data_IF_273013418782
#
_entry.id   IF_273013418782
#
_cell.length_a   1.000
_cell.length_b   1.000
_cell.length_c   1.000
_cell.angle_alpha   90.00
_cell.angle_beta   90.00
_cell.angle_gamma   90.00
#
_symmetry.space_group_name_H-M   'P 1'
#
loop_
_entity.id
_entity.type
_entity.pdbx_description
1 polymer ?
#
# COMPACT_ATOMS: atom_id res chain seq x y z
N UNK A 1 15.30 -4.70 21.52
CA UNK A 1 13.95 -4.15 21.94
C UNK A 1 12.86 -4.59 20.91
N UNK A 2 11.40 -4.97 21.29
CA UNK A 2 10.50 -5.36 20.43
C UNK A 2 10.08 -4.14 19.63
N UNK A 3 9.82 -3.84 18.30
CA UNK A 3 9.25 -2.87 17.83
C UNK A 3 7.95 -2.38 18.19
N UNK A 4 7.69 -1.34 18.45
CA UNK A 4 6.54 -1.03 19.14
C UNK A 4 5.63 -0.97 17.90
N UNK A 5 4.15 -1.46 18.39
CA UNK A 5 2.80 -1.81 16.89
C UNK A 5 2.98 -0.06 16.81
N UNK A 6 2.64 -0.18 15.84
CA UNK A 6 1.78 1.10 15.17
C UNK A 6 0.17 1.00 16.04
N UNK A 7 -0.87 2.06 15.49
CA UNK A 7 -1.82 1.80 15.91
C UNK A 7 -3.13 1.67 15.31
N UNK A 8 -3.01 0.59 15.27
CA UNK A 8 -5.11 0.33 14.36
C UNK A 8 -6.20 1.03 14.31
N UNK A 9 -6.34 1.80 12.90
CA UNK A 9 -7.56 2.57 13.17
C UNK A 9 -8.52 2.04 13.97
N UNK A 10 -10.03 2.49 14.16
CA UNK A 10 -11.38 1.62 14.65
C UNK A 10 -11.72 0.94 13.27
N UNK A 11 -12.83 -0.07 13.62
CA UNK A 11 -13.47 -0.30 12.46
C UNK A 11 -14.67 0.36 12.50
N UNK A 12 -15.09 0.69 10.72
CA UNK A 12 -15.72 1.04 10.12
C UNK A 12 -17.72 0.38 10.61
N UNK A 13 -18.38 1.12 10.74
CA UNK A 13 -19.91 0.81 10.77
C UNK A 13 -21.05 1.46 9.94
N UNK A 14 -21.94 0.54 9.94
CA UNK A 14 -22.42 1.06 8.93
C UNK A 14 -23.15 2.96 9.40
N UNK A 15 -23.27 3.80 8.39
CA UNK A 15 -23.39 5.15 9.18
C UNK A 15 -22.15 6.22 8.91
N UNK A 16 -21.34 5.59 9.29
CA UNK A 16 -19.82 6.37 9.12
C UNK A 16 -19.38 6.96 8.18
N UNK A 17 -19.11 8.15 7.83
CA UNK A 17 -18.40 8.74 7.18
C UNK A 17 -17.31 8.64 6.27
N UNK A 18 -16.94 8.31 5.20
CA UNK A 18 -15.86 8.01 4.83
C UNK A 18 -15.40 9.27 3.53
N UNK A 19 -14.29 9.73 3.16
CA UNK A 19 -14.25 10.47 1.73
C UNK A 19 -13.35 9.87 1.18
N UNK A 20 -13.49 10.33 -0.08
CA UNK A 20 -12.56 10.25 -1.90
C UNK A 20 -11.70 11.54 -1.91
N UNK A 21 -10.60 11.55 -2.22
CA UNK A 21 -9.50 12.48 -2.36
C UNK A 21 -8.75 11.98 -3.47
N UNK A 22 -8.16 12.94 -4.02
CA UNK A 22 -7.48 12.49 -5.07
C UNK A 22 -6.03 13.40 -5.20
N UNK A 23 -5.09 12.41 -4.52
CA UNK A 23 -3.69 13.34 -4.00
C UNK A 23 -2.77 13.25 -5.02
N UNK A 24 -2.91 12.48 -6.25
CA UNK A 24 -2.29 12.01 -6.84
C UNK A 24 -2.66 12.27 -8.50
N UNK A 25 -2.76 11.38 -9.41
CA UNK A 25 -3.53 12.24 -10.76
C UNK A 25 -4.60 12.09 -10.85
N UNK A 26 -5.41 12.97 -11.87
CA UNK A 26 -6.75 13.08 -11.69
C UNK A 26 -7.51 12.09 -12.34
N UNK A 27 -8.49 11.54 -12.37
CA UNK A 27 -9.93 10.69 -11.91
C UNK A 27 -11.01 11.28 -12.79
N UNK A 28 -11.30 10.30 -13.63
CA UNK A 28 -12.57 10.69 -14.30
C UNK A 28 -13.71 10.43 -12.98
N UNK A 29 -15.14 11.31 -13.71
CA UNK A 29 -15.69 11.49 -12.51
C UNK A 29 -17.24 10.36 -12.64
N UNK A 30 -17.43 10.05 -13.72
CA UNK A 30 -17.90 8.37 -14.02
C UNK A 30 -17.24 7.44 -12.57
N UNK A 31 -15.97 7.51 -12.54
CA UNK A 31 -15.10 6.51 -11.73
C UNK A 31 -15.73 6.76 -9.93
N UNK A 32 -15.53 8.09 -9.88
CA UNK A 32 -15.89 8.43 -9.01
C UNK A 32 -17.68 8.21 -7.84
N UNK A 33 -18.38 8.32 -9.20
CA UNK A 33 -19.80 8.20 -8.86
C UNK A 33 -19.83 6.45 -8.80
N UNK A 34 -19.05 5.85 -9.10
CA UNK A 34 -19.68 4.63 -9.15
C UNK A 34 -18.54 3.87 -7.77
N UNK A 35 -17.66 4.57 -7.54
CA UNK A 35 -17.32 4.19 -6.15
C UNK A 35 -18.11 5.06 -4.88
N UNK A 36 -18.81 5.64 -5.33
CA UNK A 36 -19.45 6.78 -4.50
C UNK A 36 -20.46 5.57 -3.95
N UNK A 37 -21.25 5.40 -4.85
CA UNK A 37 -22.60 3.94 -5.11
C UNK A 37 -21.74 2.59 -4.73
N UNK A 38 -20.49 2.31 -4.46
CA UNK A 38 -20.27 1.10 -4.12
C UNK A 38 -20.04 1.12 -2.87
N UNK A 39 -19.42 1.95 -2.42
CA UNK A 39 -19.14 2.56 -0.34
C UNK A 39 -20.53 2.69 -0.17
N UNK A 40 -21.00 3.80 -0.60
CA UNK A 40 -22.72 3.26 -0.16
C UNK A 40 -23.48 2.19 -0.12
N UNK A 41 -23.28 1.20 -0.93
CA UNK A 41 -23.65 -0.57 -0.78
C UNK A 41 -23.19 -0.99 0.09
N UNK A 42 -22.11 -0.62 0.72
CA UNK A 42 -21.67 -1.01 2.24
C UNK A 42 -22.11 -0.44 3.47
N UNK A 43 -23.24 0.11 3.23
CA UNK A 43 -23.85 1.42 4.74
C UNK A 43 -22.90 2.64 4.95
N UNK A 44 -21.89 3.08 3.98
CA UNK A 44 -20.93 4.20 4.30
C UNK A 44 -21.52 5.27 3.90
N UNK A 45 -21.48 6.45 4.57
CA UNK A 45 -22.01 7.97 3.70
C UNK A 45 -20.63 8.37 3.05
N UNK A 46 -20.62 8.78 1.98
CA UNK A 46 -19.38 9.11 1.00
C UNK A 46 -19.12 10.84 1.08
N UNK A 47 -18.42 11.37 1.57
CA UNK A 47 -17.85 12.54 0.65
C UNK A 47 -16.79 12.56 -0.35
N UNK A 48 -16.99 13.35 -1.15
CA UNK A 48 -16.40 13.58 -2.64
C UNK A 48 -15.17 14.65 -2.05
N UNK A 49 -13.95 14.86 -2.22
CA UNK A 49 -13.49 16.18 -1.61
C UNK A 49 -13.54 16.81 -2.75
N UNK A 50 -13.53 18.42 -2.31
CA UNK A 50 -14.02 19.41 -3.44
C UNK A 50 -12.70 19.50 -4.55
N UNK A 51 -11.50 19.24 -4.37
CA UNK A 51 -10.80 19.50 -5.71
C UNK A 51 -10.62 17.92 -6.57
N UNK A 52 -11.07 16.86 -5.65
CA UNK A 52 -11.16 15.16 -6.06
C UNK A 52 -10.88 15.48 -7.70
N UNK A 53 -11.90 15.90 -8.15
CA UNK A 53 -12.44 16.16 -9.80
C UNK A 53 -11.62 17.10 -10.56
N UNK A 54 -11.01 17.71 -9.88
CA UNK A 54 -9.83 19.01 -10.69
C UNK A 54 -8.87 18.32 -11.28
N UNK A 55 -8.23 19.03 -12.29
CA UNK A 55 -7.42 18.56 -13.47
C UNK A 55 -6.14 19.84 -13.49
N UNK A 56 -4.74 19.21 -13.41
CA UNK A 56 -3.77 20.34 -13.44
C UNK A 56 -2.36 19.41 -14.67
N UNK A 57 -2.48 19.48 -15.87
CA UNK A 57 -1.46 18.32 -16.20
C UNK A 57 -2.45 17.11 -16.22
N UNK A 58 -1.38 16.35 -15.50
CA UNK A 58 -1.74 14.63 -15.49
C UNK A 58 -2.76 14.98 -13.65
N UNK A 59 -2.30 15.75 -12.87
CA UNK A 59 -2.69 16.11 -11.56
C UNK A 59 -4.01 16.36 -11.13
N UNK A 60 -4.80 15.93 -10.26
CA UNK A 60 -5.79 16.34 -9.70
C UNK A 60 -5.54 17.58 -9.27
N UNK A 61 -6.00 18.70 -9.70
CA UNK A 61 -5.87 19.61 -9.42
C UNK A 61 -3.82 20.41 -8.91
N UNK A 62 -3.64 21.41 -8.96
CA UNK A 62 -2.37 22.14 -8.31
C UNK A 62 -1.88 20.98 -6.78
N UNK A 63 -0.36 21.46 -6.34
CA UNK A 63 0.03 20.44 -4.98
C UNK A 63 -0.58 21.49 -3.80
N UNK A 64 -1.99 22.27 -4.59
CA UNK A 64 -2.06 23.24 -3.15
C UNK A 64 -3.52 23.07 -3.02
N UNK A 65 -4.24 22.60 -3.90
CA UNK A 65 -5.43 21.75 -3.71
C UNK A 65 -5.55 20.65 -3.81
N UNK A 66 -4.64 19.87 -4.22
CA UNK A 66 -4.65 18.29 -3.14
C UNK A 66 -4.45 18.42 -2.10
N UNK A 67 -3.11 19.13 -1.73
CA UNK A 67 -3.13 19.03 0.04
C UNK A 67 -4.07 19.85 0.43
N UNK A 68 -5.22 20.71 0.20
CA UNK A 68 -6.05 21.00 0.82
C UNK A 68 -7.50 19.97 1.00
N UNK A 69 -7.15 19.36 0.30
CA UNK A 69 -8.37 18.20 0.73
C UNK A 69 -7.80 17.12 1.64
N UNK A 70 -6.50 16.97 1.66
CA UNK A 70 -5.62 15.98 2.13
C UNK A 70 -6.25 16.72 3.75
N UNK A 71 -5.62 17.72 3.60
CA UNK A 71 -5.58 18.52 5.22
C UNK A 71 -6.83 18.52 5.86
N UNK A 72 -8.30 18.62 5.24
CA UNK A 72 -9.22 18.69 5.46
C UNK A 72 -9.60 17.78 5.99
N UNK A 73 -9.43 16.35 5.20
CA UNK A 73 -10.23 15.53 5.74
C UNK A 73 -9.10 14.60 7.07
N UNK A 74 -7.75 14.84 7.61
CA UNK A 74 -6.83 14.30 8.24
C UNK A 74 -7.63 15.17 9.62
N UNK A 75 -7.92 16.74 9.50
CA UNK A 75 -8.50 17.27 10.71
C UNK A 75 -10.05 17.18 10.75
N UNK A 76 -10.92 16.14 10.18
CA UNK A 76 -11.93 16.08 10.22
C UNK A 76 -12.06 14.94 11.18
N UNK A 77 -12.99 15.02 11.99
CA UNK A 77 -13.35 14.22 13.45
C UNK A 77 -13.94 13.09 13.24
N UNK A 78 -15.19 13.81 11.78
CA UNK A 78 -16.31 12.56 11.63
C UNK A 78 -15.76 11.68 10.67
N UNK A 79 -15.05 12.08 9.68
CA UNK A 79 -13.94 10.79 9.01
C UNK A 79 -13.60 9.93 9.39
N UNK A 80 -13.67 8.60 9.11
CA UNK A 80 -13.48 7.23 9.71
C UNK A 80 -12.89 6.92 8.79
N UNK A 81 -12.19 6.72 7.33
CA UNK A 81 -11.45 6.46 6.64
C UNK A 81 -11.33 7.25 5.20
N UNK A 82 -9.95 7.32 4.33
CA UNK A 82 -9.88 8.01 3.86
C UNK A 82 -9.43 6.88 2.64
N UNK A 83 -10.25 7.07 1.16
CA UNK A 83 -10.02 6.39 0.11
C UNK A 83 -9.36 7.26 -1.06
N UNK A 84 -7.93 6.96 -1.22
CA UNK A 84 -7.64 7.41 -2.28
C UNK A 84 -7.79 7.04 -3.98
N UNK A 85 -8.49 8.20 -4.23
CA UNK A 85 -9.33 8.02 -5.69
C UNK A 85 -7.90 6.89 -6.93
N UNK A 86 -7.14 7.43 -6.90
CA UNK A 86 -6.02 6.79 -7.89
C UNK A 86 -4.58 6.54 -7.21
N UNK A 87 -4.02 6.04 -7.76
CA UNK A 87 -2.55 6.12 -7.82
C UNK A 87 -1.75 7.00 -9.01
N UNK A 88 -0.52 7.23 -9.40
CA UNK A 88 0.26 7.76 -10.38
C UNK A 88 1.01 8.38 -9.78
N UNK A 89 1.77 9.24 -9.39
CA UNK A 89 2.14 10.57 -9.18
C UNK A 89 1.87 11.67 -8.66
N UNK A 90 2.58 12.36 -7.90
CA UNK A 90 2.51 13.46 -7.19
C UNK A 90 2.13 13.46 -5.71
N UNK A 91 1.64 12.18 -4.67
CA UNK A 91 1.74 12.31 -3.66
C UNK A 91 3.42 12.69 -2.62
N UNK A 92 4.19 12.24 -3.24
CA UNK A 92 5.64 12.75 -2.83
C UNK A 92 5.88 14.55 -2.69
N UNK A 93 5.00 15.11 -3.50
CA UNK A 93 5.42 16.55 -3.79
C UNK A 93 4.67 17.55 -2.61
N UNK A 94 3.80 16.88 -1.57
CA UNK A 94 2.84 17.54 -0.94
C UNK A 94 2.62 16.94 0.39
N UNK A 95 3.38 15.36 0.74
CA UNK A 95 3.48 14.94 1.80
C UNK A 95 3.87 15.29 2.84
N UNK A 96 5.10 16.19 3.12
CA UNK A 96 5.88 16.74 3.77
C UNK A 96 5.08 18.12 4.62
N UNK A 97 4.40 18.20 3.82
CA UNK A 97 3.38 19.74 3.83
C UNK A 97 1.98 19.68 4.77
N UNK A 98 2.31 18.87 5.11
CA UNK A 98 0.43 18.20 5.88
C UNK A 98 0.80 18.27 7.20
N UNK A 99 0.16 18.68 8.01
CA UNK A 99 -0.04 18.71 9.34
C UNK A 99 -0.88 17.58 9.66
N UNK A 100 -0.17 16.34 10.14
CA UNK A 100 -0.92 15.07 10.80
C UNK A 100 -1.32 15.00 12.41
N UNK A 101 -1.29 15.94 13.14
CA UNK A 101 -1.16 15.85 14.15
C UNK A 101 -2.71 15.51 14.79
N UNK A 102 -3.24 15.63 14.11
CA UNK A 102 -4.83 15.65 14.39
C UNK A 102 -5.23 14.35 14.54
N UNK A 103 -4.50 12.92 13.95
CA UNK A 103 -4.81 11.99 13.48
C UNK A 103 -3.75 11.42 15.43
N UNK A 104 -3.68 12.01 16.28
CA UNK A 104 -3.53 10.97 17.54
C UNK A 104 -4.56 11.04 17.99
N UNK A 105 -5.52 12.26 18.21
CA UNK A 105 -6.75 12.29 18.64
C UNK A 105 -7.80 11.80 17.84
N UNK A 106 -8.01 11.68 16.63
CA UNK A 106 -8.79 11.17 15.51
C UNK A 106 -8.36 10.13 14.41
N UNK A 107 -7.44 8.83 14.61
CA UNK A 107 -7.09 7.84 14.05
C UNK A 107 -8.37 7.76 13.19
N UNK A 108 -8.06 7.56 12.00
CA UNK A 108 -8.56 6.91 10.55
C UNK A 108 -7.82 5.96 9.73
N UNK A 109 -8.34 5.63 9.22
CA UNK A 109 -8.16 4.24 7.87
C UNK A 109 -7.83 5.55 6.40
N UNK A 110 -6.41 5.05 5.94
CA UNK A 110 -6.16 5.23 4.46
C UNK A 110 -5.61 4.50 3.83
N UNK A 111 -7.06 4.39 2.71
CA UNK A 111 -6.76 3.10 1.61
C UNK A 111 -6.19 3.60 0.46
N UNK A 112 -5.25 3.15 -0.38
CA UNK A 112 -4.78 2.95 -1.14
C UNK A 112 -3.45 2.34 -1.57
N UNK A 113 -2.62 1.90 -2.94
CA UNK A 113 -1.66 1.57 -3.18
C UNK A 113 -0.95 2.37 -4.38
N UNK A 114 -0.22 1.96 -4.60
CA UNK A 114 0.87 2.92 -5.84
C UNK A 114 1.74 3.98 -5.46
N UNK A 115 1.50 5.12 -5.70
CA UNK A 115 1.91 6.48 -5.16
C UNK A 115 1.09 6.69 -3.60
N UNK A 116 0.39 5.91 -3.04
CA UNK A 116 -0.01 6.24 -2.08
C UNK A 116 1.18 5.47 -0.88
N UNK A 117 1.92 4.67 -1.64
CA UNK A 117 2.89 4.01 -0.55
C UNK A 117 3.79 4.84 0.32
N UNK A 118 4.16 5.73 0.15
CA UNK A 118 4.29 7.32 0.59
C UNK A 118 3.47 7.91 1.47
N UNK A 119 2.49 7.44 1.61
CA UNK A 119 1.50 8.15 2.68
C UNK A 119 1.50 6.77 3.84
N UNK A 120 1.72 5.51 3.50
CA UNK A 120 2.18 4.49 4.56
C UNK A 120 3.27 4.26 5.34
N UNK A 121 4.03 4.53 4.39
CA UNK A 121 5.17 5.03 4.85
C UNK A 121 5.55 5.83 6.03
N UNK A 122 4.83 7.23 5.55
CA UNK A 122 4.53 8.60 6.51
C UNK A 122 3.98 8.31 7.73
N UNK A 123 2.42 8.00 7.77
CA UNK A 123 1.90 7.44 8.62
C UNK A 123 2.40 6.28 9.86
N UNK A 124 2.61 4.92 9.44
CA UNK A 124 3.68 3.93 10.26
C UNK A 124 4.66 4.81 10.59
N UNK A 125 5.85 5.91 10.18
CA UNK A 125 7.03 6.28 10.58
C UNK A 125 6.58 7.58 11.71
N UNK A 126 6.17 8.39 11.23
CA UNK A 126 5.97 9.76 11.82
C UNK A 126 4.26 9.60 12.96
N UNK A 127 3.02 9.02 12.24
CA UNK A 127 2.02 8.68 13.27
C UNK A 127 1.61 8.14 13.77
N UNK A 128 2.77 6.71 14.43
CA UNK A 128 2.75 5.95 14.51
C UNK A 128 1.16 5.29 14.29
N UNK A 129 1.04 5.06 12.84
CA UNK A 129 -0.56 4.64 12.34
C UNK A 129 -0.51 4.14 11.41
N UNK A 130 -1.84 2.82 11.33
CA UNK A 130 -1.42 1.91 10.35
C UNK A 130 -2.65 2.25 9.54
N UNK A 131 -2.52 1.41 8.14
CA UNK A 131 -3.29 2.29 6.92
C UNK A 131 -3.28 1.03 6.21
N UNK A 132 -4.28 1.19 5.35
CA UNK A 132 -4.65 0.24 3.86
C UNK A 132 -4.05 0.02 2.57
N UNK A 133 -3.23 -0.93 2.54
CA UNK A 133 -2.71 -1.46 0.72
C UNK A 133 -3.91 -1.87 0.61
N UNK A 134 -4.28 -1.51 -0.09
CA UNK A 134 -5.93 -2.16 -0.93
C UNK A 134 -6.32 -1.30 -2.08
N UNK A 135 -6.96 -1.37 -2.87
CA UNK A 135 -7.67 -1.02 -4.07
C UNK A 135 -8.25 -0.01 -4.02
N UNK A 136 -8.41 1.24 -5.16
CA UNK A 136 -8.51 2.48 -4.60
C UNK A 136 -9.95 2.59 -5.76
N UNK A 137 -10.70 3.46 -5.54
CA UNK A 137 -11.95 4.39 -6.49
C UNK A 137 -12.00 4.00 -8.06
N UNK A 138 -10.96 3.94 -8.21
CA UNK A 138 -10.66 3.82 -10.03
C UNK A 138 -11.73 2.60 -10.55
N UNK A 139 -10.94 1.41 -10.21
CA UNK A 139 -11.71 0.47 -9.79
C UNK A 139 -13.04 -0.14 -9.36
N UNK A 140 -13.31 0.43 -8.18
CA UNK A 140 -14.51 0.06 -7.49
C UNK A 140 -15.59 -0.13 -8.46
N UNK A 141 -16.58 -0.96 -8.31
CA UNK A 141 -17.87 -1.38 -8.90
C UNK A 141 -17.20 -1.34 -10.87
N UNK A 142 -16.43 -1.69 -11.52
CA UNK A 142 -15.94 -2.03 -12.61
C UNK A 142 -16.18 -3.00 -12.91
N UNK A 143 -16.01 -4.08 -12.24
CA UNK A 143 -15.71 -5.35 -12.76
C UNK A 143 -14.13 -5.75 -13.25
N UNK A 144 -13.31 -4.71 -13.02
CA UNK A 144 -11.77 -5.31 -12.88
C UNK A 144 -10.99 -5.70 -12.33
N UNK A 145 -11.71 -5.94 -11.24
CA UNK A 145 -10.89 -6.74 -10.26
C UNK A 145 -11.72 -8.28 -9.20
N UNK A 146 -10.64 -9.36 -8.97
CA UNK A 146 -11.30 -9.76 -8.28
C UNK A 146 -12.55 -9.68 -7.13
N UNK A 147 -13.24 -11.01 -6.87
CA UNK A 147 -14.73 -10.83 -5.78
C UNK A 147 -13.69 -10.59 -4.56
N UNK A 148 -12.26 -11.32 -4.43
CA UNK A 148 -11.24 -11.28 -3.02
C UNK A 148 -10.79 -10.01 -2.64
N UNK A 149 -10.39 -9.11 -3.92
CA UNK A 149 -10.22 -7.76 -3.58
C UNK A 149 -10.91 -7.22 -2.71
N UNK A 150 -11.93 -6.60 -3.15
CA UNK A 150 -13.29 -5.64 -2.37
C UNK A 150 -13.43 -6.62 -0.74
N UNK A 151 -13.41 -8.49 -1.18
CA UNK A 151 -13.67 -8.88 0.82
C UNK A 151 -12.70 -8.99 1.49
N UNK A 152 -11.24 -8.94 0.59
CA UNK A 152 -10.37 -8.71 1.95
C UNK A 152 -10.23 -6.87 2.61
N UNK A 153 -10.71 -6.60 1.88
CA UNK A 153 -10.29 -4.82 1.83
C UNK A 153 -12.34 -4.78 3.16
N UNK A 154 -12.55 -5.03 2.63
CA UNK A 154 -14.37 -4.90 3.88
C UNK A 154 -13.71 -5.60 4.87
N UNK A 155 -13.18 -6.58 4.86
CA UNK A 155 -12.41 -7.99 6.01
C UNK A 155 -12.06 -6.60 6.91
N UNK A 156 -10.75 -6.31 6.39
CA UNK A 156 -10.03 -5.02 7.25
C UNK A 156 -10.60 -3.94 7.77
N UNK A 157 -11.45 -3.24 6.75
CA UNK A 157 -12.44 -2.24 7.62
C UNK A 157 -13.07 -2.32 8.18
N UNK A 158 -14.17 -3.87 8.48
CA UNK A 158 -15.27 -4.01 9.29
C UNK A 158 -14.99 -4.95 10.17
N UNK A 159 -13.98 -6.08 10.12
CA UNK A 159 -14.08 -7.18 10.83
C UNK A 159 -13.06 -7.29 11.60
N UNK A 160 -11.86 -6.47 11.58
CA UNK A 160 -10.68 -6.73 12.35
C UNK A 160 -9.94 -7.95 12.23
N UNK A 161 -9.99 -9.19 11.16
CA UNK A 161 -10.11 -10.11 11.44
C UNK A 161 -9.25 -10.54 10.24
N UNK A 162 -8.33 -9.81 9.37
CA UNK A 162 -8.00 -9.77 8.33
C UNK A 162 -6.58 -11.48 7.88
N UNK A 163 -7.50 -11.95 7.71
CA UNK A 163 -6.81 -13.38 7.32
C UNK A 163 -6.90 -13.96 5.96
N UNK A 164 -5.83 -14.15 5.01
CA UNK A 164 -6.25 -14.74 3.99
C UNK A 164 -5.08 -15.78 3.75
N UNK A 165 -4.70 -16.64 2.09
CA UNK A 165 -4.27 -17.35 1.93
C UNK A 165 -4.05 -17.54 -0.03
N UNK A 166 -2.60 -17.87 -0.33
CA UNK A 166 -2.67 -18.20 -1.94
C UNK A 166 -1.80 -19.29 -1.60
N UNK A 167 -1.23 -19.21 -3.09
CA UNK A 167 -0.51 -20.48 -3.81
C UNK A 167 1.02 -19.86 -4.03
N UNK A 168 1.87 -20.49 -3.75
CA UNK A 168 3.08 -19.77 -3.87
C UNK A 168 4.17 -20.24 -2.85
N UNK A 169 5.54 -19.54 -3.13
CA UNK A 169 7.23 -20.74 -2.96
C UNK A 169 7.15 -20.05 -1.74
N UNK A 170 8.34 -20.52 -0.94
CA UNK A 170 8.73 -19.87 0.30
C UNK A 170 10.23 -20.39 0.59
N UNK A 171 11.07 -19.16 0.64
CA UNK A 171 12.80 -19.22 0.67
C UNK A 171 13.39 -19.04 1.75
N UNK A 172 14.37 -20.03 2.26
CA UNK A 172 15.05 -19.83 3.25
C UNK A 172 14.10 -19.48 5.18
N UNK A 173 12.80 -20.56 4.63
CA UNK A 173 12.12 -20.88 5.69
C UNK A 173 10.32 -20.31 5.23
N UNK A 174 9.69 -21.35 6.29
CA UNK A 174 8.19 -21.38 5.73
C UNK A 174 7.30 -20.70 6.41
N UNK A 175 8.17 -19.52 8.04
CA UNK A 175 7.54 -18.68 8.75
C UNK A 175 8.22 -17.24 9.31
N UNK A 176 7.65 -15.82 8.95
CA UNK A 176 7.92 -14.81 9.11
C UNK A 176 6.66 -14.15 10.56
N UNK A 177 7.01 -13.56 11.06
CA UNK A 177 6.54 -12.24 11.96
C UNK A 177 6.92 -10.96 12.16
N UNK A 178 6.22 -9.99 12.20
CA UNK A 178 6.59 -8.69 12.17
C UNK A 178 5.32 -7.87 12.02
N UNK A 179 6.20 -6.50 12.19
CA UNK A 179 5.34 -5.39 11.53
C UNK A 179 5.63 -5.29 9.96
N UNK A 180 4.65 -5.46 9.06
CA UNK A 180 4.32 -4.81 7.42
C UNK A 180 4.93 -4.07 7.20
N UNK A 181 5.70 -3.17 6.08
CA UNK A 181 6.02 -2.40 6.09
C UNK A 181 6.29 -2.48 4.49
N UNK A 182 6.73 -1.24 3.77
CA UNK A 182 6.99 -1.65 2.31
C UNK A 182 5.54 -0.95 1.26
N UNK A 183 5.43 -1.63 0.41
CA UNK A 183 4.37 -0.84 -0.92
C UNK A 183 5.38 -1.31 -2.18
N UNK A 184 5.11 -0.14 -3.01
CA UNK A 184 5.47 -0.09 -4.73
C UNK A 184 6.96 0.06 -4.50
N UNK A 185 7.79 -0.26 -5.08
CA UNK A 185 9.14 -0.14 -4.78
C UNK A 185 9.88 0.94 -5.40
N UNK A 186 9.70 1.08 -6.66
CA UNK A 186 9.81 2.99 -7.08
C UNK A 186 9.63 3.74 -5.87
N UNK A 187 8.64 3.66 -5.53
CA UNK A 187 8.54 5.01 -3.96
C UNK A 187 9.26 4.54 -2.90
N UNK A 188 9.74 3.29 -2.73
CA UNK A 188 10.56 2.87 -1.47
C UNK A 188 11.78 3.82 -1.76
N UNK A 189 12.07 3.23 -3.10
CA UNK A 189 13.67 3.60 -3.97
C UNK A 189 13.44 5.19 -3.94
N UNK A 190 12.21 6.01 -4.07
CA UNK A 190 12.16 7.09 -4.19
C UNK A 190 12.56 8.00 -2.57
N UNK A 191 11.76 7.13 -1.93
CA UNK A 191 12.27 7.71 -0.64
C UNK A 191 13.63 7.35 0.53
N UNK A 192 14.48 6.91 -0.65
CA UNK A 192 15.92 6.51 0.08
C UNK A 192 16.61 7.62 0.40
N UNK A 193 17.37 7.85 1.83
CA UNK A 193 17.74 9.12 1.87
C UNK A 193 17.30 10.26 2.45
N UNK A 194 15.87 10.25 2.48
CA UNK A 194 15.10 10.99 2.81
C UNK A 194 14.35 11.02 4.65
N UNK A 195 13.97 11.78 5.20
CA UNK A 195 13.39 11.36 6.30
C UNK A 195 12.26 10.48 6.12
N UNK A 196 11.62 10.48 5.50
CA UNK A 196 10.66 9.30 5.11
C UNK A 196 11.26 8.06 4.82
N UNK A 197 12.33 7.77 4.55
CA UNK A 197 13.16 6.97 4.44
C UNK A 197 12.57 5.17 5.49
N UNK A 198 11.89 4.12 4.47
CA UNK A 198 11.21 3.11 5.42
C UNK A 198 12.25 2.89 6.71
N UNK A 199 11.86 2.49 7.50
CA UNK A 199 12.70 1.82 8.51
C UNK A 199 12.14 0.16 8.50
N UNK A 200 13.21 -0.73 8.58
CA UNK A 200 12.91 -1.92 7.48
C UNK A 200 13.24 -2.78 8.69
N UNK A 201 14.44 -2.76 9.47
CA UNK A 201 15.02 -3.66 10.64
C UNK A 201 13.75 -4.44 11.28
N UNK A 202 13.61 -5.40 11.58
CA UNK A 202 13.06 -6.56 12.33
C UNK A 202 11.34 -6.52 11.76
N UNK A 203 10.90 -6.08 10.61
CA UNK A 203 9.48 -5.91 9.97
C UNK A 203 10.14 -6.82 8.21
N UNK A 204 8.48 -7.05 8.78
CA UNK A 204 8.12 -8.06 7.10
C UNK A 204 8.16 -7.07 5.72
N UNK A 205 9.17 -6.95 5.09
CA UNK A 205 9.16 -5.89 3.88
C UNK A 205 8.11 -6.41 2.65
N UNK A 206 6.98 -5.99 2.42
CA UNK A 206 6.51 -6.33 1.14
C UNK A 206 6.88 -5.29 -0.29
N UNK A 207 7.22 -5.44 -1.24
CA UNK A 207 6.86 -4.80 -2.52
C UNK A 207 6.49 -5.56 -3.36
N UNK A 208 6.28 -4.50 -4.53
CA UNK A 208 5.43 -4.90 -5.56
C UNK A 208 5.89 -3.50 -6.64
N UNK A 209 5.91 -3.56 -8.35
CA UNK A 209 5.77 -2.72 -8.81
C UNK A 209 4.98 -3.01 -10.30
N UNK A 210 4.79 -1.86 -11.46
CA UNK A 210 4.02 -1.97 -12.39
C UNK A 210 4.65 -1.14 -13.41
N UNK A 211 5.24 -1.35 -14.78
CA UNK A 211 5.83 -0.40 -15.62
C UNK A 211 7.17 -0.22 -16.22
N UNK A 212 7.70 -0.89 -14.94
CA UNK A 212 9.36 -0.25 -14.39
C UNK A 212 10.21 -1.16 -15.79
N UNK A 213 11.23 -1.28 -16.16
CA UNK A 213 12.04 -1.99 -16.95
C UNK A 213 12.65 -3.19 -15.60
N UNK A 214 13.40 -3.91 -16.13
CA UNK A 214 13.88 -5.18 -15.59
C UNK A 214 14.97 -4.87 -14.69
N UNK A 215 16.34 -3.84 -15.81
CA UNK A 215 17.42 -3.37 -14.93
C UNK A 215 16.78 -2.15 -14.01
N UNK A 216 15.53 -1.53 -14.36
CA UNK A 216 15.37 -0.52 -13.09
C UNK A 216 14.67 -1.29 -11.80
N UNK A 217 14.01 -2.11 -11.54
CA UNK A 217 14.20 -3.30 -10.44
C UNK A 217 15.11 -3.49 -9.78
N UNK A 218 16.10 -4.46 -11.04
CA UNK A 218 17.36 -4.50 -10.38
C UNK A 218 18.21 -3.49 -9.61
N UNK A 219 18.24 -1.92 -10.26
CA UNK A 219 18.87 -1.00 -9.89
C UNK A 219 18.27 -0.51 -8.35
N UNK A 220 16.85 -0.51 -7.75
CA UNK A 220 15.89 -0.08 -6.77
C UNK A 220 16.54 -1.41 -5.98
N UNK A 221 16.74 -2.62 -6.39
CA UNK A 221 16.92 -3.66 -5.34
C UNK A 221 18.39 -3.31 -4.63
N UNK A 222 19.04 -3.29 -5.28
CA UNK A 222 20.74 -2.74 -5.38
C UNK A 222 20.72 -1.93 -4.61
N UNK A 223 19.85 -0.50 -5.02
CA UNK A 223 20.00 0.87 -3.83
C UNK A 223 19.39 0.44 -2.64
N UNK A 224 18.43 -0.12 -2.33
CA UNK A 224 17.90 -0.74 -0.48
C UNK A 224 18.93 -1.76 -0.14
N UNK A 225 19.58 -2.34 -0.81
CA UNK A 225 20.72 -3.84 -0.52
C UNK A 225 21.82 -2.62 0.13
N UNK A 226 22.56 -2.22 -1.14
CA UNK A 226 23.50 -1.20 -0.43
C UNK A 226 23.19 0.33 0.83
N UNK A 227 21.87 0.51 0.97
CA UNK A 227 21.47 1.40 2.10
C UNK A 227 21.00 0.75 2.95
N UNK A 228 21.26 -0.45 3.45
CA UNK A 228 21.41 -1.31 4.41
C UNK A 228 19.68 -2.01 4.26
N UNK A 229 18.71 -1.45 3.50
CA UNK A 229 17.56 -2.24 3.66
C UNK A 229 16.68 -3.37 3.93
N UNK A 230 17.65 -4.42 3.36
CA UNK A 230 17.24 -5.79 3.66
C UNK A 230 17.93 -6.71 4.40
N UNK A 231 18.79 -5.66 5.30
CA UNK A 231 19.74 -5.96 6.59
C UNK A 231 18.61 -6.11 7.91
N UNK A 232 18.48 -7.88 8.32
CA UNK A 232 17.87 -7.92 9.44
C UNK A 232 16.19 -7.78 9.19
N UNK A 233 15.72 -8.17 7.86
CA UNK A 233 14.45 -8.17 7.97
C UNK A 233 14.20 -9.64 8.41
N UNK A 234 12.62 -9.25 8.88
CA UNK A 234 11.87 -10.47 9.95
C UNK A 234 11.44 -11.30 8.59
N UNK A 235 11.16 -10.40 6.98
CA UNK A 235 10.54 -11.46 6.05
C UNK A 235 10.89 -10.82 4.95
N UNK A 236 10.47 -11.01 3.65
CA UNK A 236 10.21 -10.61 2.33
C UNK A 236 9.22 -11.06 1.67
N UNK A 237 8.07 -10.35 1.10
CA UNK A 237 7.25 -10.47 0.57
C UNK A 237 6.99 -9.97 -0.80
N UNK A 238 6.88 -10.98 -1.87
CA UNK A 238 6.93 -10.48 -3.47
C UNK A 238 5.54 -10.46 -3.84
N UNK A 239 4.61 -9.34 -4.27
CA UNK A 239 3.66 -8.74 -4.74
C UNK A 239 3.53 -8.96 -6.35
N UNK A 240 2.70 -8.61 -6.58
CA UNK A 240 2.76 -8.41 -8.28
C UNK A 240 3.20 -7.75 -8.82
N UNK A 241 4.64 -8.00 -9.85
CA UNK A 241 5.11 -7.12 -10.35
C UNK A 241 4.20 -7.34 -12.18
N UNK A 242 3.73 -6.11 -12.80
CA UNK A 242 3.03 -6.08 -13.99
C UNK A 242 3.77 -5.51 -15.05
N UNK A 243 3.66 -5.77 -16.26
CA UNK A 243 3.90 -4.50 -17.59
C UNK A 243 5.36 -4.51 -17.27
N UNK A 244 6.10 -5.02 -16.90
CA UNK A 244 6.93 -5.18 -17.11
C UNK A 244 7.86 -4.77 -18.44
N UNK A 245 8.79 -3.97 -18.92
CA UNK A 245 9.25 -3.96 -19.88
C UNK A 245 10.97 -4.04 -19.94
N UNK A 246 11.27 -4.59 -21.08
CA UNK A 246 12.69 -5.09 -21.52
C UNK A 246 13.15 -4.13 -22.55
N UNK A 247 14.82 -4.28 -22.12
CA UNK A 247 15.74 -3.07 -23.31
C UNK A 247 15.64 -4.03 -24.67
N UNK A 248 16.37 -3.23 -25.48
CA UNK A 248 17.40 -3.99 -26.78
C UNK A 248 17.71 -4.79 -26.53
N UNK A 249 18.30 -5.19 -25.62
CA UNK A 249 19.32 -6.43 -25.01
C UNK A 249 18.47 -7.03 -23.89
N UNK A 250 17.89 -8.21 -24.04
CA UNK A 250 17.05 -9.03 -22.73
C UNK A 250 17.44 -9.34 -21.82
N UNK A 251 17.03 -8.74 -20.64
CA UNK A 251 17.53 -9.06 -19.47
C UNK A 251 18.03 -10.23 -18.88
N UNK A 252 17.27 -11.39 -19.59
CA UNK A 252 17.44 -12.70 -19.35
C UNK A 252 17.11 -13.38 -17.82
N UNK A 253 16.43 -12.67 -16.97
CA UNK A 253 15.94 -13.21 -15.74
C UNK A 253 14.30 -12.37 -15.19
N UNK A 254 13.68 -13.43 -14.67
CA UNK A 254 12.89 -12.56 -14.13
C UNK A 254 12.39 -12.08 -13.18
N UNK A 255 11.41 -11.26 -12.96
CA UNK A 255 12.08 -10.43 -11.45
C UNK A 255 11.67 -10.80 -10.37
N UNK A 256 11.17 -12.34 -10.12
CA UNK A 256 11.47 -13.13 -9.00
C UNK A 256 12.66 -13.30 -8.48
N UNK A 257 13.62 -14.09 -9.80
CA UNK A 257 14.71 -14.58 -9.97
C UNK A 257 15.93 -13.49 -9.54
N UNK A 258 15.44 -12.19 -9.91
CA UNK A 258 16.22 -11.15 -9.53
C UNK A 258 16.37 -10.48 -7.59
N UNK A 259 14.68 -10.73 -7.28
CA UNK A 259 14.27 -10.44 -6.22
C UNK A 259 15.17 -11.53 -4.82
N UNK A 260 14.74 -12.78 -5.62
CA UNK A 260 15.82 -14.55 -4.95
C UNK A 260 17.03 -14.40 -4.70
N UNK A 261 17.91 -14.04 -5.87
CA UNK A 261 19.30 -13.75 -6.11
C UNK A 261 19.26 -12.44 -5.22
N UNK A 262 19.47 -11.28 -4.55
CA UNK A 262 19.33 -10.37 -3.88
C UNK A 262 19.39 -10.74 -2.83
N UNK A 263 18.30 -11.59 -2.07
CA UNK A 263 17.56 -11.94 -1.30
C UNK A 263 18.81 -12.98 -0.70
N UNK A 264 18.83 -14.25 -1.12
CA UNK A 264 19.52 -15.22 -1.11
C UNK A 264 20.96 -14.66 -0.14
N UNK A 265 21.72 -13.70 -0.28
CA UNK A 265 22.76 -13.14 0.44
C UNK A 265 22.13 -12.85 1.97
N UNK A 266 20.95 -12.70 2.76
CA UNK A 266 20.41 -12.49 3.86
C UNK A 266 19.70 -13.61 4.85
N UNK A 267 19.34 -14.26 4.56
CA UNK A 267 18.84 -15.76 5.04
C UNK A 267 17.52 -15.61 5.66
N UNK A 268 16.72 -14.73 5.57
CA UNK A 268 15.58 -14.05 6.09
C UNK A 268 14.35 -15.05 5.17
N UNK A 269 13.49 -15.37 5.94
CA UNK A 269 11.93 -16.21 4.87
C UNK A 269 11.60 -15.06 3.57
N UNK A 270 11.39 -15.26 2.51
CA UNK A 270 11.07 -15.24 1.37
C UNK A 270 10.00 -15.53 0.63
N UNK A 271 8.64 -14.99 0.68
CA UNK A 271 7.18 -15.78 0.27
C UNK A 271 6.79 -15.02 -1.11
N UNK A 272 6.87 -15.84 -2.40
CA UNK A 272 6.20 -14.97 -3.34
C UNK A 272 4.72 -15.81 -3.74
N UNK A 273 4.06 -14.69 -4.96
CA UNK A 273 2.84 -15.15 -5.20
C UNK A 273 2.19 -14.60 -4.68
N UNK A 274 2.35 -13.66 -4.05
CA UNK A 274 1.39 -12.55 -2.99
C UNK A 274 0.58 -12.02 -3.78
N UNK A 275 -0.88 -12.23 -3.89
CA UNK A 275 -1.81 -11.64 -4.70
C UNK A 275 -2.02 -10.02 -3.95
N UNK A 276 -1.08 -8.98 -4.16
CA UNK A 276 -1.51 -7.65 -3.87
C UNK A 276 -0.62 -6.96 -5.04
N UNK A 277 -0.82 -6.00 -5.03
CA UNK A 277 0.38 -4.73 -6.37
C UNK A 277 -0.69 -4.59 -7.14
N UNK A 278 -0.34 -3.96 -8.28
CA UNK A 278 -0.91 -3.41 -9.57
C UNK A 278 -1.17 -4.99 -10.74
N UNK A 279 -2.15 -5.92 -10.01
CA UNK A 279 -2.76 -7.09 -10.46
C UNK A 279 -4.52 -7.41 -10.47
N UNK A 280 -4.73 -8.17 -10.96
CA UNK A 280 -6.17 -8.30 -10.78
C UNK A 280 -6.83 -8.82 -9.71
N UNK A 281 -6.01 -9.65 -8.85
CA UNK A 281 -6.22 -9.70 -7.64
C UNK A 281 -5.28 -9.26 -6.55
N UNK A 282 -6.02 -8.42 -6.25
CA UNK A 282 -5.35 -7.37 -5.21
C UNK A 282 -5.40 -6.91 -4.16
N UNK A 283 -5.25 -7.85 -3.20
CA UNK A 283 -5.83 -8.54 -1.74
C UNK A 283 -5.15 -7.21 -0.66
N UNK A 284 -5.91 -6.89 -0.27
CA UNK A 284 -5.78 -5.86 1.23
C UNK A 284 -4.90 -6.40 1.79
N UNK A 285 -3.75 -5.19 2.25
CA UNK A 285 -2.32 -5.44 3.22
C UNK A 285 -2.61 -4.52 4.43
N UNK A 286 -2.37 -4.66 5.88
CA UNK A 286 -2.63 -3.16 6.83
C UNK A 286 -1.15 -3.40 6.94
N UNK A 287 -0.66 -2.28 6.41
CA UNK A 287 0.54 -1.48 6.50
C UNK A 287 0.91 -0.74 7.66
N UNK A 288 1.89 -1.59 8.62
CA UNK A 288 2.28 -0.69 9.86
C UNK A 288 1.57 -1.94 10.69
N UNK A 289 0.62 -2.79 10.81
CA UNK A 289 0.06 -4.17 10.78
C UNK A 289 1.54 -5.04 11.71
N UNK A 290 0.70 -5.44 12.95
CA UNK A 290 1.62 -7.23 13.37
C UNK A 290 1.23 -8.21 12.18
N UNK A 291 2.22 -8.88 10.99
CA UNK A 291 1.37 -9.89 10.05
C UNK A 291 2.18 -11.06 10.63
N UNK A 292 1.80 -12.05 10.89
CA UNK A 292 2.17 -13.67 10.71
C UNK A 292 1.90 -14.24 9.58
N UNK A 293 2.63 -14.75 8.67
CA UNK A 293 3.05 -15.44 7.45
C UNK A 293 3.62 -16.67 7.60
N UNK A 294 3.37 -17.98 7.23
CA UNK A 294 3.11 -19.25 7.64
C UNK A 294 3.00 -20.00 5.93
N UNK A 295 4.20 -20.84 5.52
CA UNK A 295 4.06 -21.87 4.01
C UNK A 295 3.87 -22.93 5.26
N UNK A 296 2.55 -23.71 4.20
CA UNK A 296 2.00 -25.01 4.85
C UNK A 296 1.66 -26.07 3.38
N UNK A 297 2.70 -26.57 2.98
CA UNK A 297 2.54 -27.04 1.43
C UNK A 297 2.05 -26.94 0.42
N UNK A 298 2.81 -25.09 0.03
CA UNK A 298 3.07 -24.40 -1.11
C UNK A 298 1.89 -23.42 -0.89
N UNK A 299 1.02 -23.77 -0.11
CA UNK A 299 -0.40 -22.82 0.80
C UNK A 299 0.70 -21.82 1.38
N UNK A 300 0.35 -20.79 1.65
CA UNK A 300 0.73 -19.02 2.15
C UNK A 300 -0.37 -18.95 3.02
N UNK A 301 -0.28 -18.36 4.07
CA UNK A 301 -1.44 -17.90 4.82
C UNK A 301 -0.70 -16.63 5.41
N UNK A 302 -1.35 -15.21 5.60
CA UNK A 302 -1.19 -14.36 6.49
C UNK A 302 -2.30 -13.83 7.18
N UNK A 303 -2.04 -13.77 8.70
CA UNK A 303 -2.90 -12.87 9.45
C UNK A 303 -1.92 -11.91 10.03
N UNK A 304 -3.28 -11.25 10.39
CA UNK A 304 -2.63 -10.09 11.35
C UNK A 304 -3.31 -9.60 12.70
N UNK A 305 -2.36 -9.16 13.83
CA UNK A 305 -2.89 -9.46 15.32
C UNK A 305 -2.64 -8.10 15.75
#
# INVERSE_FOLDING_TARGET
MAAKRNRIPGLLCTGDEVAIISPSYAIEEEKVEKAVRFLEGWGLRVRVGRNALRRYGPFAGTDKERLADLQEVVEDSGIKAVFCSRGGYGFLRIIDMVDFSALKRYPKWFVGYSDITVLHIWLNKFCRLASLHAEMPLHFGTGEKSEETFTTMRDALFDGNLTWRWEGDSFHGSRAEGVLTGGNLSLLYSLAGTPAEPDTGGKILFIEDAGEYYYSIDRMLTSLRLGGKLRGLAGLVIGGFSEMKDGTVPWGKSVEETLLEIAGEYGFPVFTGCPAGHIYDNRALIMGGYAVIENSGGKITISFR
#
